data_IF_397213204538
#
_entry.id   IF_397213204538
#
_cell.length_a   1.000
_cell.length_b   1.000
_cell.length_c   1.000
_cell.angle_alpha   90.00
_cell.angle_beta   90.00
_cell.angle_gamma   90.00
#
_symmetry.space_group_name_H-M   'P 1'
#
loop_
_entity.id
_entity.type
_entity.pdbx_description
1 polymer ?
#
# COMPACT_ATOMS: atom_id res chain seq x y z
N UNK A 1 -13.83 4.62 -24.28
CA UNK A 1 -12.41 4.23 -23.03
C UNK A 1 -12.41 3.19 -22.69
N UNK A 2 -11.48 2.25 -22.10
CA UNK A 2 -11.45 1.50 -21.20
C UNK A 2 -11.58 1.80 -19.68
N UNK A 3 -11.95 1.22 -17.97
CA UNK A 3 -11.33 0.99 -17.07
C UNK A 3 -10.34 -0.08 -16.95
N UNK A 4 -9.14 0.54 -16.14
CA UNK A 4 -7.99 -0.28 -16.05
C UNK A 4 -7.92 -0.04 -14.59
N UNK A 5 -7.59 -1.17 -13.82
CA UNK A 5 -7.09 -1.03 -12.57
C UNK A 5 -5.68 -0.59 -12.04
N UNK A 6 -5.35 -0.05 -11.51
CA UNK A 6 -4.06 0.68 -11.00
C UNK A 6 -3.02 0.44 -9.57
N UNK A 7 -2.29 -0.67 -8.83
CA UNK A 7 -1.96 -0.78 -7.49
C UNK A 7 -0.93 -1.97 -7.41
N UNK A 8 -0.85 -1.84 -6.57
CA UNK A 8 0.39 -3.05 -6.15
C UNK A 8 -0.05 -4.20 -5.84
N UNK A 9 0.84 -5.41 -6.45
CA UNK A 9 0.35 -6.51 -6.36
C UNK A 9 0.74 -7.64 -5.04
N UNK A 10 1.39 -6.60 -4.61
CA UNK A 10 2.21 -7.29 -2.68
C UNK A 10 1.12 -6.96 -1.78
N UNK A 11 0.25 -7.74 -1.04
CA UNK A 11 -0.06 -7.78 0.11
C UNK A 11 0.55 -7.62 1.35
N UNK A 12 -0.38 -6.67 2.48
CA UNK A 12 0.39 -6.17 3.55
C UNK A 12 -0.77 -5.57 4.17
N UNK A 13 -0.50 -6.59 5.39
CA UNK A 13 -1.69 -6.24 6.84
C UNK A 13 -1.44 -4.70 7.20
N UNK A 14 -2.62 -4.30 7.96
CA UNK A 14 -2.28 -3.00 8.45
C UNK A 14 -1.62 -3.01 9.34
N UNK A 15 -1.18 -3.65 10.43
CA UNK A 15 -0.28 -4.14 11.57
C UNK A 15 0.98 -4.06 11.05
N UNK A 16 1.16 -5.09 9.77
CA UNK A 16 2.81 -4.86 9.35
C UNK A 16 2.97 -3.41 8.48
N UNK A 17 1.83 -3.13 8.04
CA UNK A 17 2.38 -1.04 7.18
C UNK A 17 2.61 -0.38 8.58
N UNK A 18 1.58 -0.29 9.98
CA UNK A 18 2.28 0.28 10.81
C UNK A 18 3.57 0.29 11.51
N UNK A 19 3.84 -1.09 11.81
CA UNK A 19 5.01 -1.26 12.19
C UNK A 19 6.18 -0.55 11.31
N UNK A 20 5.79 -0.94 9.99
CA UNK A 20 6.64 -0.43 9.38
C UNK A 20 7.17 0.80 9.43
N UNK A 21 6.39 1.79 9.18
CA UNK A 21 6.01 2.74 9.26
C UNK A 21 6.87 3.56 10.56
N UNK A 22 6.36 2.95 11.58
CA UNK A 22 6.97 3.37 12.94
C UNK A 22 8.19 3.38 12.81
N UNK A 23 9.09 2.15 12.30
CA UNK A 23 10.08 1.49 12.64
C UNK A 23 11.50 2.60 11.37
N UNK A 24 11.02 3.04 10.07
CA UNK A 24 11.32 3.76 9.09
C UNK A 24 11.25 5.19 9.69
N UNK A 25 10.36 5.67 10.61
CA UNK A 25 10.39 7.02 10.93
C UNK A 25 11.53 7.29 12.64
N UNK A 26 11.76 6.02 13.47
CA UNK A 26 11.88 6.11 14.40
C UNK A 26 10.84 6.67 15.59
N UNK A 27 9.89 6.77 15.34
CA UNK A 27 8.80 6.83 15.96
C UNK A 27 8.65 6.27 17.23
N UNK A 28 7.95 7.06 18.47
CA UNK A 28 7.56 5.86 19.97
C UNK A 28 6.13 6.24 19.88
N UNK A 29 5.47 6.56 18.51
CA UNK A 29 3.89 6.22 18.28
C UNK A 29 3.45 4.89 19.10
N UNK A 30 2.47 4.59 19.74
CA UNK A 30 1.50 3.45 20.30
C UNK A 30 0.59 3.10 18.67
N UNK A 31 0.61 1.69 18.78
CA UNK A 31 -0.49 1.72 17.79
C UNK A 31 -1.49 0.25 18.50
N UNK A 32 -2.66 1.21 18.28
CA UNK A 32 -3.92 0.89 18.77
C UNK A 32 -5.00 0.15 18.11
N UNK A 33 -5.43 -1.00 18.54
CA UNK A 33 -6.65 -1.73 17.92
C UNK A 33 -7.87 -1.00 17.74
N UNK A 34 -8.22 -0.66 16.74
CA UNK A 34 -9.76 0.17 16.52
C UNK A 34 -10.57 -1.06 16.01
N UNK A 35 -12.30 -1.05 16.09
CA UNK A 35 -13.13 -1.40 15.53
C UNK A 35 -13.04 -0.86 14.24
N UNK A 36 -13.16 -2.28 12.75
CA UNK A 36 -12.99 -1.84 11.72
C UNK A 36 -13.88 -1.22 10.82
N UNK A 37 -14.28 -0.31 10.07
CA UNK A 37 -14.89 0.83 9.76
C UNK A 37 -16.21 -0.25 8.82
N UNK A 38 -17.09 0.49 9.29
CA UNK A 38 -18.08 -0.88 8.11
C UNK A 38 -18.26 -0.76 6.66
N UNK A 39 -17.53 0.20 6.35
CA UNK A 39 -17.62 0.76 4.64
C UNK A 39 -15.82 -0.27 4.00
N UNK A 40 -14.94 -0.32 5.01
CA UNK A 40 -13.72 -0.84 5.31
C UNK A 40 -13.82 -2.17 4.20
N UNK A 41 -13.16 -2.55 3.61
CA UNK A 41 -13.16 -3.79 2.56
C UNK A 41 -11.73 -4.62 4.09
N UNK A 42 -12.20 -5.94 4.17
CA UNK A 42 -10.70 -6.14 5.00
C UNK A 42 -9.80 -6.36 3.94
N UNK A 43 -10.19 -6.64 2.69
CA UNK A 43 -8.78 -7.41 1.68
C UNK A 43 -9.07 -6.41 0.57
N UNK A 44 -7.52 -6.24 -0.07
CA UNK A 44 -7.37 -4.88 -1.39
C UNK A 44 -6.49 -5.16 -2.26
N UNK A 45 -6.85 -6.01 -3.45
CA UNK A 45 -5.72 -6.63 -4.30
C UNK A 45 -6.26 -6.42 -5.80
N UNK A 46 -5.69 -5.52 -6.25
CA UNK A 46 -6.25 -5.42 -7.29
C UNK A 46 -5.84 -6.05 -8.93
N UNK A 47 -6.62 -6.68 -9.62
CA UNK A 47 -5.97 -7.57 -10.93
C UNK A 47 -5.67 -6.50 -11.64
N UNK A 48 -4.16 -6.31 -12.16
CA UNK A 48 -3.71 -5.37 -12.80
C UNK A 48 -3.22 -5.83 -13.93
N UNK A 49 -3.74 -7.29 -14.29
CA UNK A 49 -3.99 -8.31 -15.70
C UNK A 49 -4.20 -7.08 -16.84
N UNK A 50 -4.91 -6.49 -16.66
CA UNK A 50 -5.45 -5.70 -17.67
C UNK A 50 -4.16 -4.45 -18.17
N UNK A 51 -3.95 -4.34 -17.47
CA UNK A 51 -3.18 -3.13 -17.18
C UNK A 51 -1.78 -3.43 -17.44
N UNK A 52 -1.41 -4.32 -17.48
CA UNK A 52 -0.17 -5.35 -17.99
C UNK A 52 -0.72 -6.01 -19.74
N UNK A 53 -1.42 -6.22 -19.85
CA UNK A 53 -1.39 -6.12 -21.52
C UNK A 53 -1.88 -4.99 -22.19
N UNK A 54 -2.33 -4.20 -21.91
CA UNK A 54 -2.60 -3.17 -23.16
C UNK A 54 -1.73 -1.93 -22.51
N UNK A 55 -1.12 -1.39 -21.47
CA UNK A 55 -0.48 -0.27 -21.58
C UNK A 55 0.64 -0.65 -20.76
N UNK A 56 1.47 -2.28 -21.09
CA UNK A 56 2.85 -2.54 -20.56
C UNK A 56 3.24 -2.07 -19.02
N UNK A 57 2.08 -1.97 -18.59
CA UNK A 57 2.07 -1.56 -16.80
C UNK A 57 2.54 -2.34 -15.96
N UNK A 58 3.14 -1.62 -15.09
CA UNK A 58 3.07 -3.07 -13.94
C UNK A 58 3.84 -2.34 -12.59
N UNK A 59 3.50 -1.97 -11.18
CA UNK A 59 4.01 -1.40 -10.22
C UNK A 59 6.18 -1.52 -10.36
N UNK A 60 6.63 -0.49 -10.43
CA UNK A 60 8.16 -0.46 -10.10
C UNK A 60 8.73 -0.25 -9.08
N UNK A 61 7.79 0.58 -7.92
CA UNK A 61 8.41 1.03 -7.05
C UNK A 61 8.05 -0.27 -5.51
N UNK A 62 8.93 -0.62 -5.23
CA UNK A 62 8.31 -1.32 -3.47
C UNK A 62 7.63 -0.31 -2.41
N UNK A 63 6.85 -1.04 -1.59
CA UNK A 63 6.32 -0.12 -1.11
C UNK A 63 7.17 0.48 -0.23
N UNK A 64 7.88 -0.51 0.58
CA UNK A 64 9.47 0.13 1.31
C UNK A 64 10.23 1.85 0.93
N UNK A 65 10.47 1.48 -0.15
CA UNK A 65 10.68 2.70 -1.39
C UNK A 65 10.44 3.65 -1.19
N UNK A 66 8.96 3.29 -1.77
CA UNK A 66 8.03 4.25 -1.43
C UNK A 66 7.71 5.28 -0.94
N UNK A 67 7.65 4.73 0.55
CA UNK A 67 7.78 5.10 2.07
C UNK A 67 9.07 5.76 2.71
N UNK A 68 9.90 5.47 2.21
CA UNK A 68 11.56 6.32 2.97
C UNK A 68 11.29 7.23 1.57
N UNK A 69 10.90 7.34 0.76
CA UNK A 69 10.89 8.68 -0.73
C UNK A 69 10.17 9.40 0.46
N UNK A 70 8.85 9.26 0.92
CA UNK A 70 7.46 10.15 1.48
C UNK A 70 8.11 10.75 2.53
N UNK A 71 9.20 9.56 3.72
CA UNK A 71 9.49 10.34 4.59
C UNK A 71 10.63 11.35 4.64
N UNK A 72 11.67 10.81 3.60
CA UNK A 72 12.80 11.89 3.15
C UNK A 72 11.78 13.62 2.88
N UNK A 73 10.79 13.45 2.67
CA UNK A 73 10.04 14.96 1.91
C UNK A 73 9.39 15.66 3.00
N UNK A 74 9.64 15.27 4.24
CA UNK A 74 8.80 15.76 5.03
C UNK A 74 9.14 16.06 5.93
#
# INVERSE_FOLDING_TARGET
GEVVNIGGNKEITILELAKLIRELTNSSSEIEFLPLPKDDPRRRKPDITKAKKILNWEPKIKLEDGLRRMIERF
#
